data_IF_603033372401
#
_entry.id   IF_603033372401
#
_cell.length_a   1.000
_cell.length_b   1.000
_cell.length_c   1.000
_cell.angle_alpha   90.00
_cell.angle_beta   90.00
_cell.angle_gamma   90.00
#
_symmetry.space_group_name_H-M   'P 1'
#
loop_
_entity.id
_entity.type
_entity.pdbx_description
1 polymer ?
#
# COMPACT_ATOMS: atom_id res chain seq x y z
N UNK A 1 -11.02 6.47 -4.52
CA UNK A 1 -10.57 6.04 -3.21
C UNK A 1 -9.38 4.95 -2.96
N UNK A 2 -8.66 5.00 -2.49
CA UNK A 2 -7.55 3.72 -2.08
C UNK A 2 -7.63 2.43 -2.55
N UNK A 3 -7.03 1.51 -2.15
CA UNK A 3 -6.83 -0.28 -2.71
C UNK A 3 -6.33 -0.55 -1.49
N UNK A 4 -6.83 -1.01 -0.92
CA UNK A 4 -6.28 -1.66 0.55
C UNK A 4 -6.62 -2.75 0.24
N UNK A 5 -5.60 -3.80 0.52
CA UNK A 5 -5.79 -5.75 -0.15
C UNK A 5 -4.61 -6.31 0.85
N UNK A 6 -5.64 -7.61 1.26
CA UNK A 6 -4.88 -8.58 2.63
C UNK A 6 -5.09 -9.70 1.79
N UNK A 7 -3.49 -10.31 1.49
CA UNK A 7 -3.58 -12.01 0.91
C UNK A 7 -3.52 -12.47 1.56
N UNK A 8 -4.61 -14.23 1.53
CA UNK A 8 -3.73 -14.87 2.43
C UNK A 8 -3.07 -15.88 1.86
N UNK A 9 -2.43 -16.97 2.51
CA UNK A 9 -0.92 -17.69 2.59
C UNK A 9 -1.09 -18.21 0.79
N UNK A 10 -0.51 -18.37 0.18
CA UNK A 10 -0.51 -18.79 -1.22
C UNK A 10 -1.09 -17.86 -2.33
N UNK A 11 -2.21 -17.24 -1.71
CA UNK A 11 -2.59 -16.30 -2.97
C UNK A 11 -1.82 -14.78 -3.36
N UNK A 12 -1.91 -14.26 -4.39
CA UNK A 12 -0.96 -13.03 -4.95
C UNK A 12 -2.27 -12.84 -6.04
N UNK A 13 -2.32 -11.38 -6.27
CA UNK A 13 -2.76 -10.53 -7.24
C UNK A 13 -2.20 -11.18 -8.53
N UNK A 14 -3.16 -11.64 -9.95
CA UNK A 14 -2.47 -11.10 -10.79
C UNK A 14 -2.09 -10.08 -11.81
N UNK A 15 -1.46 -9.99 -12.57
CA UNK A 15 -0.73 -9.13 -13.60
C UNK A 15 -2.24 -8.02 -14.16
N UNK A 16 -3.41 -8.83 -14.26
CA UNK A 16 -4.20 -7.49 -14.94
C UNK A 16 -4.97 -6.70 -13.41
N UNK A 17 -4.84 -7.23 -12.61
CA UNK A 17 -5.76 -7.12 -11.22
C UNK A 17 -4.77 -6.17 -10.57
N UNK A 18 -3.52 -6.57 -10.24
CA UNK A 18 -2.52 -5.20 -10.03
C UNK A 18 -2.55 -4.37 -10.80
N UNK A 19 -2.37 -4.51 -12.42
CA UNK A 19 -2.05 -3.24 -13.01
C UNK A 19 -3.75 -2.45 -13.01
N UNK A 20 -4.74 -3.09 -12.93
CA UNK A 20 -5.38 -1.85 -12.89
C UNK A 20 -6.03 -1.22 -11.74
N UNK A 21 -5.47 -1.93 -10.12
CA UNK A 21 -5.84 -0.73 -9.19
C UNK A 21 -4.37 0.14 -9.18
N UNK A 22 -3.24 0.17 -9.45
CA UNK A 22 -2.34 0.68 -9.84
C UNK A 22 -2.70 1.96 -11.29
N UNK A 23 -3.27 1.62 -11.72
CA UNK A 23 -4.05 2.22 -13.33
C UNK A 23 -4.84 3.35 -12.58
N UNK A 24 -5.53 3.45 -11.60
CA UNK A 24 -6.84 3.70 -10.99
C UNK A 24 -6.54 4.30 -9.79
N UNK A 25 -5.51 4.28 -9.46
CA UNK A 25 -4.74 4.89 -8.32
C UNK A 25 -3.20 4.70 -8.10
N UNK A 26 -2.81 5.87 -8.35
CA UNK A 26 -1.70 5.88 -9.45
C UNK A 26 -0.44 6.54 -8.39
N UNK A 27 -1.09 7.35 -7.56
CA UNK A 27 -0.65 8.02 -6.64
C UNK A 27 0.39 7.52 -5.12
N UNK A 28 0.88 6.06 -6.03
CA UNK A 28 1.80 5.28 -5.02
C UNK A 28 1.08 3.97 -4.66
N UNK A 29 2.76 2.98 -4.69
CA UNK A 29 2.08 1.67 -4.12
C UNK A 29 3.12 1.29 -2.87
N UNK A 30 2.66 0.15 -2.07
CA UNK A 30 3.28 -0.10 -1.06
C UNK A 30 3.14 -1.59 -0.77
N UNK A 31 4.20 -2.54 -0.42
CA UNK A 31 3.48 -4.11 0.22
C UNK A 31 4.36 -3.99 1.59
N UNK A 32 3.45 -4.85 2.73
CA UNK A 32 4.41 -5.59 3.42
C UNK A 32 3.82 -6.56 3.85
N UNK A 33 4.86 -7.50 3.96
CA UNK A 33 5.32 -9.32 3.90
C UNK A 33 6.11 -9.74 5.10
N UNK A 34 6.06 -10.44 5.62
CA UNK A 34 7.08 -11.46 6.21
C UNK A 34 7.95 -12.45 6.01
N UNK A 35 8.89 -12.35 6.12
CA UNK A 35 9.93 -12.50 5.50
C UNK A 35 10.53 -13.84 6.57
N UNK A 36 11.99 -14.56 5.92
CA UNK A 36 12.21 -16.41 6.43
C UNK A 36 12.40 -15.58 7.85
N UNK A 37 12.69 -14.94 8.52
CA UNK A 37 12.83 -14.56 10.31
C UNK A 37 11.24 -14.57 10.71
N UNK A 38 10.00 -14.75 9.97
CA UNK A 38 8.78 -14.31 10.31
C UNK A 38 8.91 -12.58 10.43
N UNK A 39 9.61 -11.76 10.45
CA UNK A 39 9.24 -10.39 10.65
C UNK A 39 8.84 -9.86 9.46
N UNK A 40 7.48 -8.94 10.00
CA UNK A 40 7.04 -7.65 8.94
C UNK A 40 8.02 -6.89 8.32
N UNK A 41 8.21 -7.08 6.83
CA UNK A 41 9.00 -5.92 5.88
C UNK A 41 8.10 -5.06 5.78
N UNK A 42 8.83 -3.80 5.22
CA UNK A 42 7.94 -3.11 4.21
C UNK A 42 8.46 -2.45 2.81
N UNK A 43 8.11 -2.37 2.04
CA UNK A 43 8.84 -1.72 1.13
C UNK A 43 7.50 -0.99 0.15
N UNK A 44 7.52 0.24 0.33
CA UNK A 44 6.67 1.36 -0.25
C UNK A 44 7.14 2.28 -1.12
N UNK A 45 6.31 3.45 -1.77
CA UNK A 45 6.98 4.53 -2.65
C UNK A 45 7.03 4.26 -3.67
N UNK A 46 6.63 3.08 -4.41
CA UNK A 46 6.62 2.81 -5.87
C UNK A 46 5.81 3.72 -6.66
N UNK A 47 6.72 4.50 -7.02
CA UNK A 47 5.34 6.14 -8.30
C UNK A 47 5.23 5.69 -9.73
N UNK A 48 5.73 4.35 -10.22
CA UNK A 48 6.17 4.11 -11.26
C UNK A 48 5.37 2.77 -11.13
N UNK A 49 4.13 2.20 -12.10
CA UNK A 49 3.64 1.07 -12.36
C UNK A 49 4.61 0.02 -12.17
N UNK A 50 5.09 -0.26 -13.58
CA UNK A 50 6.24 -1.43 -13.68
C UNK A 50 6.78 -1.66 -12.69
N UNK A 51 7.93 -0.57 -12.22
CA UNK A 51 8.74 -0.53 -11.18
C UNK A 51 8.05 -1.51 -9.77
N UNK A 52 7.09 -1.19 -9.62
CA UNK A 52 5.97 -1.61 -8.60
C UNK A 52 5.51 -3.23 -8.59
N UNK A 53 5.45 -3.54 -9.91
CA UNK A 53 4.83 -4.46 -10.24
C UNK A 53 6.14 -5.56 -10.62
N UNK A 54 6.99 -5.40 -10.83
CA UNK A 54 8.63 -6.08 -11.01
C UNK A 54 8.75 -6.33 -9.55
N UNK A 55 8.84 -5.28 -8.64
CA UNK A 55 9.14 -5.69 -7.42
C UNK A 55 8.39 -6.48 -6.45
N UNK A 56 6.93 -6.61 -6.72
CA UNK A 56 6.19 -7.52 -6.12
C UNK A 56 6.14 -9.09 -6.94
N UNK A 57 6.30 -9.37 -7.63
CA UNK A 57 6.77 -10.30 -8.54
C UNK A 57 8.05 -10.60 -7.71
N UNK A 58 9.06 -10.23 -7.65
CA UNK A 58 10.09 -10.58 -7.05
C UNK A 58 9.91 -10.97 -5.39
N UNK A 59 9.21 -10.71 -5.09
CA UNK A 59 8.62 -11.60 -3.79
C UNK A 59 7.95 -12.46 -3.90
N UNK A 60 7.09 -12.26 -4.89
CA UNK A 60 6.30 -13.65 -5.01
C UNK A 60 6.48 -15.03 -5.70
N UNK A 61 8.06 -14.36 -6.44
CA UNK A 61 8.91 -15.45 -6.85
C UNK A 61 9.69 -16.07 -6.04
N UNK A 62 10.16 -15.43 -4.78
CA UNK A 62 11.11 -15.58 -3.65
C UNK A 62 9.63 -16.68 -2.80
N UNK A 63 9.08 -16.53 -3.03
CA UNK A 63 7.81 -17.80 -2.09
C UNK A 63 7.21 -16.70 -0.82
N UNK A 64 7.64 -15.59 -0.98
CA UNK A 64 7.02 -14.95 0.18
C UNK A 64 5.56 -15.24 0.59
N UNK A 65 4.97 -14.87 -0.62
CA UNK A 65 3.41 -15.26 -0.43
C UNK A 65 3.06 -16.39 0.31
N UNK A 66 3.61 -17.14 0.65
CA UNK A 66 3.92 -18.67 1.47
C UNK A 66 3.30 -17.88 2.75
N UNK A 67 3.30 -16.85 3.37
CA UNK A 67 2.43 -15.62 4.49
C UNK A 67 1.98 -14.84 3.78
N UNK A 68 0.64 -14.04 4.25
CA UNK A 68 -0.26 -12.55 4.62
C UNK A 68 0.90 -12.27 4.08
N UNK A 69 0.02 -11.02 2.79
CA UNK A 69 0.73 -9.79 2.73
C UNK A 69 -0.31 -8.28 2.42
N UNK A 70 -0.12 -7.74 3.24
CA UNK A 70 -0.77 -6.51 2.58
C UNK A 70 -0.03 -5.48 1.72
N UNK A 71 -1.13 -5.32 0.99
CA UNK A 71 -1.02 -4.61 -0.43
C UNK A 71 -1.86 -3.34 -0.63
N UNK A 72 -1.32 -2.12 -0.87
CA UNK A 72 -1.70 -0.68 -1.21
C UNK A 72 -1.90 0.03 -2.37
N UNK A 73 -2.81 0.56 -2.96
CA UNK A 73 -2.29 1.54 -3.94
C UNK A 73 -3.45 2.58 -3.60
N UNK A 74 -2.31 3.89 -3.28
CA UNK A 74 -2.93 5.23 -2.99
C UNK A 74 -3.29 5.87 -3.80
N UNK A 75 -4.61 6.72 -3.62
CA UNK A 75 -5.18 7.69 -4.36
C UNK A 75 -5.34 8.78 -3.24
N UNK A 76 -4.53 9.76 -3.36
CA UNK A 76 -4.32 10.89 -2.74
C UNK A 76 -5.87 11.83 -2.35
N UNK A 77 -6.15 11.46 -1.29
CA UNK A 77 -7.41 12.24 -0.59
C UNK A 77 -6.84 13.06 0.36
N UNK A 78 -5.61 13.10 1.08
CA UNK A 78 -5.31 14.40 1.99
C UNK A 78 -3.75 13.94 1.73
N UNK A 79 -2.94 15.27 2.23
CA UNK A 79 -1.71 14.92 2.33
C UNK A 79 -1.03 14.52 1.05
N UNK A 80 0.47 15.29 0.99
CA UNK A 80 0.92 14.78 -0.18
C UNK A 80 1.51 14.07 -1.28
N UNK A 81 1.59 14.41 -2.22
CA UNK A 81 2.00 13.11 -2.79
C UNK A 81 3.76 12.58 -3.32
N UNK A 82 3.73 11.52 -2.37
CA UNK A 82 5.22 11.62 -2.24
C UNK A 82 5.29 10.05 -1.19
N UNK A 83 6.40 9.55 -1.22
CA UNK A 83 6.84 8.21 -0.96
C UNK A 83 6.59 7.85 0.45
N UNK A 84 6.81 8.69 1.49
CA UNK A 84 6.44 8.89 2.88
C UNK A 84 5.24 9.10 3.52
N UNK A 85 4.15 9.24 2.69
CA UNK A 85 2.70 9.11 2.82
C UNK A 85 2.23 7.61 2.03
N UNK A 86 3.02 6.71 1.05
CA UNK A 86 2.61 5.92 0.85
C UNK A 86 1.82 4.90 1.82
N UNK A 87 1.37 4.20 1.73
CA UNK A 87 0.92 2.80 2.95
C UNK A 87 2.00 1.74 2.42
N UNK A 88 2.28 0.46 3.21
CA UNK A 88 1.48 0.78 4.53
C UNK A 88 2.49 1.66 5.54
N UNK A 89 1.82 1.48 7.00
CA UNK A 89 2.76 2.65 7.80
C UNK A 89 3.20 1.16 9.25
N UNK A 90 4.42 1.39 9.80
CA UNK A 90 4.90 0.81 10.67
C UNK A 90 4.28 0.94 11.66
N UNK A 91 3.92 -0.18 12.33
CA UNK A 91 3.20 -0.03 14.18
C UNK A 91 3.94 -1.20 14.81
N UNK A 92 3.60 -1.61 16.31
CA UNK A 92 4.58 -2.35 16.83
C UNK A 92 4.27 -3.79 16.60
N UNK A 93 5.18 -4.04 16.33
CA UNK A 93 5.21 -5.78 15.07
C UNK A 93 4.66 -5.83 14.25
N UNK A 94 4.47 -4.74 13.10
CA UNK A 94 3.50 -5.07 11.86
C UNK A 94 3.71 -3.92 11.21
N UNK A 95 2.88 -3.89 10.34
CA UNK A 95 2.45 -2.74 9.28
C UNK A 95 0.56 -2.67 9.58
N UNK A 96 0.22 -1.37 8.82
CA UNK A 96 -1.25 -1.14 8.77
C UNK A 96 -1.61 -0.47 7.28
N UNK A 97 -2.68 -0.72 6.67
CA UNK A 97 -2.93 -0.02 5.67
C UNK A 97 -4.18 0.33 5.98
N UNK A 98 -4.29 1.30 5.33
CA UNK A 98 -6.07 2.19 5.60
C UNK A 98 -6.91 2.24 4.40
N UNK A 99 -8.08 1.98 3.92
CA UNK A 99 -8.57 3.11 3.38
C UNK A 99 -10.13 3.62 3.77
N UNK A 100 -9.95 5.03 3.51
CA UNK A 100 -10.75 5.95 4.59
C UNK A 100 -10.41 7.36 4.50
N UNK A 101 -10.85 7.78 5.59
CA UNK A 101 -10.57 9.20 6.05
C UNK A 101 -10.78 9.28 7.71
N UNK A 102 -9.37 9.51 8.71
CA UNK A 102 -9.91 9.29 10.21
C UNK A 102 -10.19 10.81 10.41
N UNK A 103 -9.55 11.77 9.64
CA UNK A 103 -10.02 13.20 10.26
C UNK A 103 -9.71 14.06 8.56
N UNK A 104 -9.90 15.01 8.36
CA UNK A 104 -10.47 15.47 7.58
C UNK A 104 -9.43 17.21 7.32
N UNK A 105 -9.70 17.59 8.77
CA UNK A 105 -9.56 18.97 8.70
C UNK A 105 -7.89 19.51 9.94
N UNK A 106 -7.15 19.09 9.84
CA UNK A 106 -5.74 18.79 10.55
C UNK A 106 -4.94 19.82 9.83
N UNK A 107 -4.06 20.65 9.83
CA UNK A 107 -2.75 20.89 9.14
C UNK A 107 -1.82 19.70 9.65
N UNK A 108 -1.89 18.23 8.85
CA UNK A 108 -1.04 17.88 9.65
C UNK A 108 0.40 17.80 8.96
N UNK A 109 0.69 18.79 8.61
CA UNK A 109 2.47 19.25 8.01
C UNK A 109 3.02 18.41 6.95
N UNK A 110 1.68 18.22 6.12
CA UNK A 110 2.12 17.15 4.97
C UNK A 110 1.77 15.82 5.20
N UNK A 111 1.86 15.29 6.14
CA UNK A 111 1.38 13.98 6.71
C UNK A 111 -0.16 13.76 6.47
N UNK A 112 -0.11 12.36 6.06
CA UNK A 112 -1.69 11.90 5.85
C UNK A 112 -1.72 11.57 7.32
N UNK A 113 -3.25 11.25 7.31
CA UNK A 113 -4.19 11.44 8.82
C UNK A 113 -3.59 9.70 8.93
N UNK A 114 -3.41 8.93 8.26
CA UNK A 114 -3.34 7.50 8.59
C UNK A 114 -1.61 7.39 8.65
N UNK A 115 -0.66 7.92 8.32
CA UNK A 115 0.87 8.37 9.22
C UNK A 115 0.47 8.88 10.49
N UNK A 116 -0.32 9.55 10.09
CA UNK A 116 -0.04 10.15 11.93
C UNK A 116 -0.77 9.08 13.16
N UNK A 117 -2.13 8.44 12.90
CA UNK A 117 -2.54 7.16 13.46
C UNK A 117 -1.62 6.27 13.80
N UNK A 118 -0.36 5.92 12.97
CA UNK A 118 0.32 4.82 13.09
C UNK A 118 1.73 5.50 13.88
N UNK A 119 2.10 6.55 13.80
CA UNK A 119 3.25 6.87 14.52
C UNK A 119 2.94 7.04 16.00
N UNK A 120 1.36 8.21 15.88
CA UNK A 120 1.32 8.65 17.72
C UNK A 120 0.78 7.34 18.39
N UNK A 121 -0.25 6.16 17.66
CA UNK A 121 -0.94 5.34 18.79
C UNK A 121 0.33 4.27 18.07
N UNK A 122 1.65 4.11 17.64
CA UNK A 122 2.37 3.10 17.55
C UNK A 122 2.59 1.95 18.32
N UNK A 123 2.66 2.21 19.74
CA UNK A 123 2.77 1.48 20.84
C UNK A 123 1.19 0.78 21.23
N UNK A 124 0.86 1.49 21.47
CA UNK A 124 -0.91 0.45 20.98
C UNK A 124 -1.24 -0.62 19.95
N UNK A 125 -0.87 -0.08 18.87
CA UNK A 125 -1.00 -0.52 17.50
C UNK A 125 -0.49 -2.21 17.58
N UNK A 126 -0.01 -3.04 18.55
CA UNK A 126 0.08 -3.99 18.62
C UNK A 126 -0.78 -5.42 18.55
N UNK A 127 -0.24 -6.51 17.80
CA UNK A 127 -1.31 -7.74 17.64
C UNK A 127 -2.27 -7.68 19.25
N UNK A 128 -1.80 -7.99 20.62
CA UNK A 128 -2.50 -8.42 21.36
C UNK A 128 -3.35 -7.33 22.16
N UNK A 129 -2.81 -6.25 21.47
CA UNK A 129 -4.31 -4.76 22.18
C UNK A 129 -4.94 -4.79 21.20
N UNK A 130 -5.01 -5.03 20.03
CA UNK A 130 -5.65 -4.71 19.47
C UNK A 130 -6.75 -6.23 19.13
N UNK A 131 -6.37 -7.37 19.17
CA UNK A 131 -6.80 -8.65 19.41
C UNK A 131 -8.17 -8.82 20.73
N UNK A 132 -7.47 -7.86 22.07
CA UNK A 132 -8.30 -8.07 23.07
C UNK A 132 -8.87 -7.15 22.72
N UNK A 133 -9.35 -5.79 22.34
CA UNK A 133 -9.83 -4.90 22.40
C UNK A 133 -10.56 -4.76 20.89
N UNK A 134 -10.96 -5.75 20.37
CA UNK A 134 -11.20 -5.76 18.91
C UNK A 134 -12.54 -4.92 18.62
N UNK A 135 -13.53 -4.89 19.73
CA UNK A 135 -14.67 -4.04 19.63
C UNK A 135 -14.50 -2.54 20.03
N UNK A 136 -13.99 -2.24 20.78
CA UNK A 136 -13.23 -0.91 20.97
C UNK A 136 -12.76 -0.04 19.60
N UNK A 137 -11.91 -1.04 19.34
CA UNK A 137 -10.88 -0.32 18.13
C UNK A 137 -11.90 -0.30 16.69
N UNK A 138 -12.78 -1.31 16.55
CA UNK A 138 -13.70 -1.23 15.72
C UNK A 138 -14.67 -0.26 15.70
N UNK A 139 -14.89 0.19 16.93
CA UNK A 139 -16.13 1.41 17.24
C UNK A 139 -15.03 2.53 16.67
N UNK A 140 -14.40 2.52 17.31
CA UNK A 140 -12.86 3.74 17.08
C UNK A 140 -12.73 4.20 15.25
N UNK A 141 -12.63 3.33 14.40
CA UNK A 141 -12.21 2.93 12.97
C UNK A 141 -13.68 3.12 12.40
N UNK A 142 -14.48 2.93 13.04
CA UNK A 142 -15.63 2.96 12.40
C UNK A 142 -15.93 2.25 11.10
N UNK A 143 -16.33 2.90 10.08
CA UNK A 143 -16.25 2.89 8.47
C UNK A 143 -15.00 2.86 7.95
N UNK A 144 -13.86 2.80 8.39
CA UNK A 144 -12.78 3.24 7.89
C UNK A 144 -12.29 1.64 7.79
N UNK A 145 -11.53 1.06 6.71
CA UNK A 145 -11.32 -0.54 6.39
C UNK A 145 -9.69 -0.05 6.80
N UNK A 146 -9.22 -0.95 7.81
CA UNK A 146 -8.09 -0.84 8.21
C UNK A 146 -7.46 -2.19 8.21
N UNK A 147 -6.83 -2.68 7.68
CA UNK A 147 -5.83 -4.03 7.75
C UNK A 147 -4.28 -4.16 8.37
N UNK A 148 -4.04 -5.17 9.16
CA UNK A 148 -2.91 -4.95 9.89
C UNK A 148 -2.20 -6.38 9.54
N UNK A 149 -0.97 -6.43 9.77
CA UNK A 149 0.17 -7.44 9.33
C UNK A 149 1.11 -7.49 10.35
N UNK A 150 1.35 -8.21 10.87
CA UNK A 150 2.03 -8.40 12.44
C UNK A 150 3.10 -9.39 11.78
N UNK A 151 4.07 -9.85 12.65
CA UNK A 151 5.20 -11.12 12.53
C UNK A 151 4.39 -12.40 12.88
N UNK A 152 5.19 -13.48 12.18
CA UNK A 152 4.62 -14.85 12.08
C UNK A 152 3.34 -14.47 10.62
N UNK A 153 2.69 -13.88 10.15
CA UNK A 153 1.62 -13.55 9.41
C UNK A 153 0.45 -13.43 10.45
N UNK A 154 0.11 -12.99 11.48
CA UNK A 154 -0.98 -12.87 12.29
C UNK A 154 -1.09 -11.67 11.54
N UNK A 155 -2.51 -11.81 11.28
CA UNK A 155 -3.65 -10.53 10.48
C UNK A 155 -4.39 -10.26 11.23
N UNK A 156 -5.26 -8.95 11.12
CA UNK A 156 -6.60 -8.57 11.57
C UNK A 156 -6.83 -7.67 10.52
N UNK A 157 -8.37 -7.60 10.31
CA UNK A 157 -9.51 -6.46 9.33
C UNK A 157 -10.41 -6.15 10.45
N UNK A 158 -10.27 -4.46 10.32
CA UNK A 158 -11.26 -3.92 10.97
C UNK A 158 -12.79 -3.33 9.81
N UNK A 159 -13.52 -3.23 9.76
CA UNK A 159 -14.91 -2.58 8.98
C UNK A 159 -14.82 -3.98 7.60
N UNK A 160 -14.55 -4.59 7.98
CA UNK A 160 -14.25 -5.34 6.81
C UNK A 160 -14.92 -5.19 5.37
N UNK A 161 -16.43 -5.90 5.71
CA UNK A 161 -17.30 -5.65 4.93
C UNK A 161 -17.98 -4.33 4.46
N UNK A 162 -17.48 -2.97 5.39
CA UNK A 162 -17.99 -1.57 4.81
C UNK A 162 -17.60 -1.07 3.43
N UNK A 163 -18.22 -0.28 2.76
CA UNK A 163 -18.17 0.36 1.81
C UNK A 163 -17.19 -0.79 0.76
N UNK A 164 -18.11 -1.53 0.56
CA UNK A 164 -17.89 -2.88 -0.65
C UNK A 164 -16.32 -3.69 -0.05
N UNK A 165 -16.18 -3.85 1.37
CA UNK A 165 -15.00 -4.65 1.59
C UNK A 165 -15.65 -5.68 1.28
N UNK A 166 -15.05 -6.84 0.30
CA UNK A 166 -15.34 -7.85 0.19
C UNK A 166 -14.22 -9.01 -0.26
N UNK A 167 -14.03 -10.37 0.29
CA UNK A 167 -13.03 -11.58 -0.42
C UNK A 167 -13.39 -12.03 -1.47
N UNK A 168 -12.40 -12.17 -2.55
CA UNK A 168 -12.39 -13.02 -3.70
C UNK A 168 -11.39 -14.04 -3.44
N UNK A 169 -11.36 -14.86 -3.80
CA UNK A 169 -10.34 -16.12 -3.60
C UNK A 169 -9.50 -16.16 -3.07
N UNK A 170 -9.64 -15.91 -1.30
CA UNK A 170 -8.62 -16.05 -0.14
C UNK A 170 -7.89 -14.51 -0.46
N UNK A 171 -7.91 -13.37 -0.76
CA UNK A 171 -7.99 -11.92 -1.26
C UNK A 171 -8.86 -11.01 -0.56
N UNK A 172 -8.26 -10.37 0.41
CA UNK A 172 -9.58 -9.25 0.53
C UNK A 172 -9.64 -8.08 0.08
N UNK A 173 -10.39 -7.32 -0.46
CA UNK A 173 -10.13 -5.81 -1.09
C UNK A 173 -10.92 -5.13 0.03
N UNK A 174 -10.02 -3.58 -0.01
CA UNK A 174 -11.08 -2.66 1.12
C UNK A 174 -12.57 -2.00 0.05
N UNK A 175 -12.64 -2.30 -1.06
CA UNK A 175 -13.55 -2.05 -2.07
C UNK A 175 -13.70 -2.43 -3.52
N UNK A 176 -14.58 -2.18 -4.39
CA UNK A 176 -14.44 -2.72 -5.77
C UNK A 176 -13.86 -2.60 -6.80
N UNK A 177 -13.33 -1.60 -6.38
CA UNK A 177 -12.24 -1.03 -7.44
C UNK A 177 -11.52 -1.59 -8.73
N UNK A 178 -11.13 -3.20 -7.94
CA UNK A 178 -10.38 -4.17 -8.93
C UNK A 178 -11.20 -4.66 -9.84
N UNK A 179 -12.30 -4.79 -9.74
CA UNK A 179 -13.56 -5.87 -10.55
C UNK A 179 -14.00 -5.94 -11.82
N UNK A 180 -12.96 -4.62 -12.11
CA UNK A 180 -13.66 -4.24 -13.52
C UNK A 180 -12.37 -4.49 -14.75
N UNK A 181 -12.77 -4.62 -16.13
CA UNK A 181 -11.77 -4.61 -17.48
C UNK A 181 -10.50 -3.55 -17.10
N UNK A 182 -9.07 -4.19 -17.29
CA UNK A 182 -8.31 -3.26 -17.65
C UNK A 182 -8.10 -2.71 -19.49
N UNK A 183 -8.52 -1.38 -19.56
CA UNK A 183 -8.76 -1.26 -21.00
C UNK A 183 -6.67 -0.58 -20.94
N UNK A 184 -6.22 -1.53 -21.59
CA UNK A 184 -4.73 -0.83 -22.62
C UNK A 184 -5.28 0.07 -22.82
N UNK A 185 -4.21 1.22 -21.99
CA UNK A 185 -4.09 2.39 -23.27
C UNK A 185 -2.94 1.90 -25.09
N UNK A 186 -4.18 1.15 -25.43
CA UNK A 186 -4.17 1.32 -27.20
C UNK A 186 -3.64 2.32 -27.62
N UNK A 187 -2.16 3.06 -27.73
CA UNK A 187 -2.00 4.41 -27.56
C UNK A 187 -2.30 4.72 -29.67
N UNK A 188 -4.28 4.86 -29.53
CA UNK A 188 -4.45 5.80 -31.06
C UNK A 188 -3.55 7.16 -31.15
N UNK A 189 -2.72 7.22 -31.51
CA UNK A 189 -1.83 8.69 -31.92
C UNK A 189 -3.35 9.24 -32.71
N UNK A 190 -3.78 10.28 -31.85
CA UNK A 190 -4.78 11.48 -32.53
C UNK A 190 -4.26 12.57 -31.71
N UNK A 191 -3.43 13.40 -32.58
CA UNK A 191 -3.18 14.93 -32.70
C UNK A 191 -4.55 15.85 -32.26
N UNK A 192 -4.89 16.40 -31.27
CA UNK A 192 -6.11 17.08 -31.07
C UNK A 192 -5.88 17.71 -29.67
N UNK A 193 -5.03 18.89 -29.61
CA UNK A 193 -4.87 20.46 -28.71
C UNK A 193 -5.68 19.94 -27.41
N UNK A 194 -4.41 20.66 -26.50
CA UNK A 194 -5.11 20.94 -25.10
C UNK A 194 -4.17 20.81 -23.91
N UNK A 195 -3.23 21.87 -23.57
CA UNK A 195 -2.22 21.90 -23.42
C UNK A 195 -2.07 21.78 -21.70
N UNK A 196 -1.59 20.55 -20.91
CA UNK A 196 -0.78 21.18 -20.02
C UNK A 196 -0.40 19.62 -19.03
N UNK A 197 0.60 19.44 -20.19
CA UNK A 197 1.74 18.29 -20.02
C UNK A 197 2.55 18.73 -19.14
N UNK A 198 2.80 18.98 -18.24
CA UNK A 198 4.42 18.58 -17.48
C UNK A 198 5.82 17.88 -18.25
N UNK A 199 5.90 18.83 -19.63
CA UNK A 199 6.68 18.45 -20.35
C UNK A 199 8.37 17.74 -19.74
N UNK A 200 8.43 16.52 -19.46
CA UNK A 200 9.86 16.23 -19.50
C UNK A 200 10.95 16.61 -20.71
N UNK A 201 12.21 17.26 -20.82
CA UNK A 201 12.67 17.46 -21.69
C UNK A 201 12.96 16.28 -22.21
N UNK A 202 12.97 16.02 -23.68
CA UNK A 202 13.93 14.65 -24.32
C UNK A 202 15.29 15.09 -24.15
N UNK A 203 16.20 14.63 -23.44
CA UNK A 203 17.40 14.06 -23.68
C UNK A 203 17.97 12.77 -23.10
N UNK A 204 17.88 11.69 -24.07
CA UNK A 204 18.89 10.59 -23.56
C UNK A 204 19.65 10.65 -25.17
N UNK A 205 20.64 11.29 -24.76
CA UNK A 205 21.93 10.68 -25.39
C UNK A 205 23.34 11.46 -24.61
N UNK A 206 23.90 10.70 -24.05
CA UNK A 206 25.35 10.99 -23.63
C UNK A 206 25.35 11.40 -21.97
N UNK A 207 25.20 10.58 -21.12
CA UNK A 207 26.00 10.86 -19.90
C UNK A 207 26.42 9.40 -19.24
N UNK A 208 27.28 9.12 -19.74
CA UNK A 208 28.70 8.28 -18.71
C UNK A 208 28.36 8.35 -17.63
N UNK A 209 28.21 7.58 -16.41
CA UNK A 209 28.90 7.46 -15.22
C UNK A 209 29.18 9.06 -14.00
N UNK A 210 27.73 9.14 -13.56
CA UNK A 210 27.71 9.30 -12.14
C UNK A 210 26.65 9.08 -11.54
N UNK A 211 27.38 8.35 -10.02
CA UNK A 211 26.80 7.48 -9.42
C UNK A 211 25.42 8.03 -8.76
N UNK A 212 24.35 7.71 -8.66
CA UNK A 212 22.89 7.88 -8.26
C UNK A 212 22.18 6.29 -7.31
N UNK A 213 23.29 5.92 -6.98
CA UNK A 213 22.30 4.29 -6.09
C UNK A 213 21.59 4.86 -5.40
N UNK A 214 20.35 5.09 -5.70
CA UNK A 214 18.95 5.63 -5.41
C UNK A 214 18.19 4.12 -4.80
N UNK A 215 18.71 3.36 -3.44
CA UNK A 215 17.84 2.24 -3.11
C UNK A 215 16.86 2.84 -1.86
N UNK A 216 15.90 2.14 -2.07
CA UNK A 216 14.70 2.24 -1.38
C UNK A 216 15.00 1.93 0.59
N UNK A 217 14.25 3.01 0.60
CA UNK A 217 14.47 3.41 2.46
C UNK A 217 14.14 1.97 3.16
N UNK A 218 14.63 0.88 3.50
CA UNK A 218 15.06 -0.18 4.30
C UNK A 218 14.44 0.34 5.07
N UNK A 219 13.19 0.40 6.23
CA UNK A 219 13.31 0.76 7.38
C UNK A 219 13.17 -0.81 8.03
N UNK A 220 14.35 -1.39 8.38
CA UNK A 220 14.63 -2.13 9.39
C UNK A 220 14.22 -2.17 10.75
N UNK A 221 13.15 -3.00 11.40
CA UNK A 221 12.27 -3.07 12.83
C UNK A 221 13.53 -3.66 13.77
N UNK A 222 14.36 -2.37 14.14
CA UNK A 222 14.95 -2.71 15.12
C UNK A 222 15.05 -3.79 16.24
N UNK A 223 15.31 -4.92 16.99
CA UNK A 223 15.27 -5.63 17.73
C UNK A 223 15.46 -5.54 18.83
N UNK A 224 15.11 -5.07 19.83
CA UNK A 224 15.44 -4.72 21.05
C UNK A 224 15.09 -5.46 21.92
N UNK A 225 16.40 -6.12 23.09
CA UNK A 225 16.38 -6.68 24.26
C UNK A 225 15.26 -6.38 25.39
#
# INVERSE_FOLDING_TARGET
>A
MCIAILTTPNKALDEKTFRRCFSINRDGFGMAFVNDDGKVEIDKGFMAEDYAWKSYMEKINKGINKNPMLLHFRLRTAGSVDQGNCHPFAVKGGAMVHNGTFWRDGNMNGKSDSRILAETYHDKLHYANLSANKNEFQDAFGYNRVAFLFNEGKYIIFSEEKDGGQWDDGIWYSNGGWKGQYHERVGNGNKGGGNNACALPDALDDFEDTGWLGYPSRYGIGADI
#
